data_IF_412031393943
#
_entry.id   IF_412031393943
#
_cell.length_a   1.000
_cell.length_b   1.000
_cell.length_c   1.000
_cell.angle_alpha   90.00
_cell.angle_beta   90.00
_cell.angle_gamma   90.00
#
_symmetry.space_group_name_H-M   'P 1'
#
loop_
_entity.id
_entity.type
_entity.pdbx_description
1 polymer ?
#
# COMPACT_ATOMS: atom_id res chain seq x y z
N UNK A 1 20.96 -15.38 16.67
CA UNK A 1 19.87 -15.25 17.96
C UNK A 1 18.73 -15.58 17.54
N UNK A 2 17.88 -16.39 18.33
CA UNK A 2 16.50 -16.56 18.03
C UNK A 2 15.95 -15.91 19.10
N UNK A 3 14.99 -15.54 18.41
CA UNK A 3 13.73 -14.96 18.57
C UNK A 3 12.93 -15.88 18.63
N UNK A 4 11.78 -16.02 19.70
CA UNK A 4 11.02 -16.85 19.73
C UNK A 4 9.90 -15.85 20.25
N UNK A 5 8.28 -16.26 19.35
CA UNK A 5 6.99 -15.44 19.28
C UNK A 5 6.48 -16.33 20.53
N UNK A 6 5.71 -16.13 21.37
CA UNK A 6 5.14 -16.91 22.41
C UNK A 6 3.19 -16.50 21.64
N UNK A 7 2.56 -17.38 21.07
CA UNK A 7 1.35 -17.71 21.19
C UNK A 7 0.50 -17.56 21.68
N UNK A 8 -0.80 -16.31 21.57
CA UNK A 8 -1.45 -16.29 22.77
C UNK A 8 -2.75 -17.43 22.57
N UNK A 9 -3.19 -18.23 23.28
CA UNK A 9 -4.26 -19.14 22.91
C UNK A 9 -5.63 -19.29 23.84
N UNK A 10 -5.17 -18.40 25.28
CA UNK A 10 -6.74 -18.83 25.97
C UNK A 10 -6.35 -17.33 27.39
N UNK A 11 -7.79 -16.69 27.56
CA UNK A 11 -7.89 -16.34 28.39
C UNK A 11 -6.63 -15.17 29.69
N UNK A 12 -6.19 -16.95 30.27
CA UNK A 12 -5.51 -17.08 31.40
C UNK A 12 -3.87 -16.57 30.45
N UNK A 13 -3.65 -16.67 29.24
CA UNK A 13 -2.34 -16.56 29.06
C UNK A 13 -2.24 -14.94 28.57
N UNK A 14 -3.54 -14.78 27.89
CA UNK A 14 -3.36 -13.46 27.84
C UNK A 14 -3.33 -12.15 29.30
N UNK A 15 -4.34 -12.76 29.65
CA UNK A 15 -3.67 -12.53 31.49
C UNK A 15 -2.43 -12.30 31.65
N UNK A 16 -1.78 -13.14 31.98
CA UNK A 16 -0.17 -13.28 31.77
C UNK A 16 0.34 -12.47 31.40
N UNK A 17 0.46 -12.51 30.11
CA UNK A 17 0.87 -11.53 29.57
C UNK A 17 0.42 -9.96 29.81
N UNK A 18 -0.40 -9.54 30.15
CA UNK A 18 -1.11 -8.31 30.55
C UNK A 18 0.16 -7.99 32.03
N UNK A 19 -0.39 -9.00 32.60
CA UNK A 19 0.60 -8.56 34.04
C UNK A 19 2.48 -8.59 33.95
N UNK A 20 2.66 -9.30 32.89
CA UNK A 20 4.39 -9.37 32.28
C UNK A 20 4.06 -7.95 31.73
N UNK A 21 3.45 -7.15 31.00
CA UNK A 21 3.67 -6.16 29.81
C UNK A 21 3.63 -4.78 30.93
N UNK A 22 2.69 -5.20 32.35
CA UNK A 22 2.77 -4.04 33.21
C UNK A 22 3.75 -4.04 34.17
N UNK A 23 5.02 -4.48 34.16
CA UNK A 23 5.77 -4.40 34.79
C UNK A 23 7.41 -3.91 33.62
N UNK A 24 6.74 -3.49 32.37
CA UNK A 24 7.68 -2.98 32.33
C UNK A 24 7.30 -1.68 31.24
N UNK A 25 8.14 -0.55 31.33
CA UNK A 25 8.23 1.04 30.58
C UNK A 25 7.87 1.08 29.27
N UNK A 26 8.08 0.05 28.10
CA UNK A 26 7.83 0.34 27.07
C UNK A 26 8.33 -1.02 26.24
N UNK A 27 7.00 -1.26 25.75
CA UNK A 27 6.92 -2.55 24.28
C UNK A 27 6.87 -1.48 22.69
N UNK A 28 7.20 -2.82 22.38
CA UNK A 28 6.02 -2.64 20.38
C UNK A 28 4.88 -3.02 20.54
N UNK A 29 3.93 -2.44 19.73
CA UNK A 29 2.69 -2.94 19.15
C UNK A 29 2.77 -3.06 17.79
N UNK A 30 2.22 -3.69 17.08
CA UNK A 30 2.03 -4.20 15.52
C UNK A 30 0.57 -5.35 15.31
N UNK A 31 -0.06 -4.71 14.16
CA UNK A 31 -1.29 -5.34 14.10
C UNK A 31 -1.39 -5.70 12.41
N UNK A 32 -1.88 -7.11 12.53
CA UNK A 32 -2.18 -7.60 11.15
C UNK A 32 -4.09 -8.04 10.72
N UNK A 33 -3.90 -7.72 9.42
CA UNK A 33 -5.46 -7.46 9.01
C UNK A 33 -5.67 -7.65 7.19
N UNK A 34 -6.76 -7.79 7.20
CA UNK A 34 -7.11 -7.99 5.68
C UNK A 34 -7.67 -6.49 5.41
N UNK A 35 -7.16 -5.63 4.42
CA UNK A 35 -7.09 -4.23 4.10
C UNK A 35 -8.49 -4.21 3.38
N UNK A 36 -10.14 -3.68 3.72
CA UNK A 36 -11.34 -3.66 2.78
C UNK A 36 -11.56 -2.11 2.66
N UNK A 37 -10.98 -1.45 3.02
CA UNK A 37 -11.30 -0.11 3.16
C UNK A 37 -11.49 0.30 4.35
N UNK A 38 -11.16 1.43 5.04
CA UNK A 38 -11.71 2.05 6.17
C UNK A 38 -12.93 2.28 6.53
N UNK A 39 -14.03 2.43 7.15
CA UNK A 39 -13.79 1.83 8.67
C UNK A 39 -14.20 0.07 8.60
N UNK A 40 -14.30 -0.64 7.20
CA UNK A 40 -14.16 -2.48 7.59
C UNK A 40 -13.16 -2.70 7.42
N UNK A 41 -12.34 -2.59 7.77
CA UNK A 41 -11.18 -3.32 8.12
C UNK A 41 -11.29 -4.62 8.82
N UNK A 42 -10.67 -5.83 8.41
CA UNK A 42 -10.90 -7.08 9.33
C UNK A 42 -9.68 -7.17 10.67
N UNK A 43 -9.13 -7.15 11.20
CA UNK A 43 -8.30 -7.53 12.15
C UNK A 43 -7.72 -8.76 12.01
N UNK A 44 -6.67 -9.37 11.58
CA UNK A 44 -6.60 -11.29 11.87
C UNK A 44 -5.98 -11.62 13.42
N UNK A 45 -5.03 -10.08 13.66
CA UNK A 45 -4.29 -10.35 15.02
C UNK A 45 -2.91 -9.03 15.24
N UNK A 46 -2.64 -9.31 16.64
CA UNK A 46 -1.82 -8.78 16.61
C UNK A 46 -0.59 -9.08 17.67
N UNK A 47 0.81 -8.07 17.14
CA UNK A 47 1.95 -9.04 18.03
C UNK A 47 2.53 -7.67 19.12
N UNK A 48 2.98 -8.16 20.10
CA UNK A 48 4.02 -7.57 20.72
C UNK A 48 4.90 -8.06 21.21
N UNK A 49 5.93 -6.44 21.69
CA UNK A 49 7.68 -6.84 21.88
C UNK A 49 7.89 -6.21 23.03
N UNK A 50 8.54 -6.73 24.21
CA UNK A 50 9.27 -5.96 25.24
C UNK A 50 10.66 -6.79 25.68
N UNK A 51 11.17 -6.55 26.32
CA UNK A 51 12.82 -6.01 26.67
C UNK A 51 12.74 -6.52 28.24
N UNK A 52 13.26 -7.71 28.46
CA UNK A 52 13.19 -7.82 30.41
C UNK A 52 14.88 -8.21 30.32
N UNK A 53 16.40 -7.57 29.69
CA UNK A 53 17.31 -7.39 30.34
C UNK A 53 17.94 -6.48 29.07
N UNK A 54 19.12 -6.62 28.63
CA UNK A 54 20.41 -6.14 27.74
C UNK A 54 19.99 -6.08 26.69
N UNK A 55 19.92 -7.12 26.64
CA UNK A 55 19.97 -8.12 25.27
C UNK A 55 18.59 -9.02 25.06
N UNK A 56 18.23 -9.47 25.82
CA UNK A 56 16.80 -10.37 26.27
C UNK A 56 15.61 -9.59 25.51
N UNK A 57 14.85 -10.25 24.40
CA UNK A 57 13.80 -9.48 23.84
C UNK A 57 12.46 -10.94 23.95
N UNK A 58 11.50 -10.71 24.02
CA UNK A 58 10.70 -11.22 23.76
C UNK A 58 9.38 -11.10 23.04
N UNK A 59 8.78 -11.57 22.28
CA UNK A 59 7.78 -11.13 21.51
C UNK A 59 6.30 -12.05 21.82
N UNK A 60 4.89 -11.72 21.92
CA UNK A 60 3.73 -12.55 21.82
C UNK A 60 2.73 -12.38 20.79
N UNK A 61 2.32 -13.24 20.17
CA UNK A 61 1.45 -13.23 19.12
C UNK A 61 0.11 -13.24 19.93
N UNK A 62 -1.08 -12.67 19.36
CA UNK A 62 -2.47 -12.50 19.62
C UNK A 62 -3.46 -12.86 18.77
N UNK A 63 -3.71 -13.76 17.86
CA UNK A 63 -4.53 -14.33 17.09
C UNK A 63 -6.63 -13.86 17.13
N UNK A 64 -7.10 -13.06 16.61
CA UNK A 64 -8.13 -12.98 16.33
C UNK A 64 -9.12 -13.36 15.73
N UNK A 65 -8.66 -13.44 14.59
CA UNK A 65 -9.77 -13.98 13.36
C UNK A 65 -9.27 -14.90 12.01
N UNK A 66 -7.86 -15.70 12.71
CA UNK A 66 -7.53 -16.64 11.37
C UNK A 66 -8.49 -17.89 11.35
N UNK A 67 -8.04 -18.50 9.95
CA UNK A 67 -9.32 -19.27 9.29
C UNK A 67 -8.27 -20.77 9.14
N UNK A 68 -9.14 -21.24 8.99
CA UNK A 68 -8.56 -22.87 8.75
C UNK A 68 -9.34 -23.04 7.77
N UNK A 69 -8.81 -23.61 6.15
CA UNK A 69 -10.13 -24.28 5.28
C UNK A 69 -10.71 -25.60 5.66
N UNK A 70 -11.57 -26.04 5.85
CA UNK A 70 -12.38 -27.05 5.70
C UNK A 70 -12.70 -27.79 4.89
N UNK A 71 -13.22 -29.03 5.27
CA UNK A 71 -13.93 -29.69 3.93
C UNK A 71 -15.34 -29.08 4.10
N UNK A 72 -15.91 -29.16 3.12
CA UNK A 72 -17.85 -29.08 3.09
C UNK A 72 -18.50 -28.97 2.27
N UNK A 73 -18.56 -30.28 1.89
CA UNK A 73 -19.43 -31.10 0.61
C UNK A 73 -20.12 -30.51 0.10
N UNK A 74 -20.54 -29.82 -1.29
CA UNK A 74 -21.79 -29.70 -1.44
C UNK A 74 -22.52 -30.95 -2.45
N UNK A 75 -23.84 -31.01 -2.78
CA UNK A 75 -24.43 -32.45 -3.50
C UNK A 75 -23.85 -32.72 -4.91
N UNK A 76 -23.45 -31.27 -5.69
CA UNK A 76 -22.88 -30.86 -7.27
C UNK A 76 -21.32 -31.09 -6.79
N UNK A 77 -20.51 -30.90 -5.60
CA UNK A 77 -18.94 -30.66 -5.40
C UNK A 77 -18.97 -31.38 -4.24
N UNK A 78 -18.22 -32.35 -4.18
CA UNK A 78 -18.01 -32.95 -2.92
C UNK A 78 -16.69 -32.63 -3.00
N UNK A 79 -16.00 -32.30 -3.46
CA UNK A 79 -14.73 -31.65 -2.91
C UNK A 79 -14.25 -29.91 -2.36
N UNK A 80 -15.78 -29.40 -2.30
CA UNK A 80 -15.68 -28.18 -2.12
C UNK A 80 -14.79 -28.18 -0.28
N UNK A 81 -14.56 -26.88 -0.76
CA UNK A 81 -13.72 -26.48 0.88
C UNK A 81 -14.49 -25.01 1.31
N UNK A 82 -14.00 -25.13 2.88
CA UNK A 82 -15.08 -23.40 3.13
C UNK A 82 -13.22 -22.86 3.70
N UNK A 83 -13.79 -21.58 4.22
CA UNK A 83 -12.37 -20.67 5.15
C UNK A 83 -13.56 -20.65 6.81
N UNK A 84 -13.57 -21.46 7.59
CA UNK A 84 -13.99 -21.06 8.71
C UNK A 84 -13.13 -20.30 9.97
N UNK A 85 -13.62 -19.61 10.79
CA UNK A 85 -12.45 -18.40 11.79
C UNK A 85 -11.85 -20.09 12.98
N UNK A 86 -11.02 -20.45 13.07
CA UNK A 86 -10.51 -21.03 14.13
C UNK A 86 -10.88 -20.97 15.51
N UNK A 87 -11.34 -21.59 16.01
CA UNK A 87 -12.40 -21.42 17.50
C UNK A 87 -11.63 -21.17 18.36
N UNK A 88 -10.43 -21.84 18.92
CA UNK A 88 -10.02 -21.50 20.18
C UNK A 88 -9.33 -19.99 20.34
N UNK A 89 -9.26 -18.98 19.14
CA UNK A 89 -8.78 -18.02 19.51
C UNK A 89 -9.82 -17.06 19.82
N UNK A 90 -9.28 -16.06 20.62
CA UNK A 90 -9.95 -15.13 21.40
C UNK A 90 -10.50 -14.25 20.98
N UNK A 91 -11.93 -14.14 20.79
CA UNK A 91 -12.61 -13.07 20.89
C UNK A 91 -12.35 -11.59 21.33
N UNK A 92 -12.23 -10.59 20.03
CA UNK A 92 -11.86 -9.08 20.42
C UNK A 92 -12.97 -9.07 21.18
N UNK A 93 -13.57 -8.69 21.69
CA UNK A 93 -14.55 -8.50 22.83
C UNK A 93 -14.03 -8.50 24.58
N UNK A 94 -13.41 -10.10 24.39
CA UNK A 94 -12.58 -10.44 25.98
C UNK A 94 -11.18 -9.42 25.64
N UNK A 95 -10.46 -9.60 24.76
CA UNK A 95 -8.89 -8.78 24.75
C UNK A 95 -9.53 -6.97 24.97
N UNK A 96 -10.41 -6.74 24.50
CA UNK A 96 -10.69 -5.01 24.35
C UNK A 96 -10.49 -4.52 25.69
N UNK A 97 -10.99 -4.77 27.05
CA UNK A 97 -10.62 -3.99 27.89
C UNK A 97 -9.30 -4.02 28.37
N UNK A 98 -8.63 -5.36 28.45
CA UNK A 98 -7.04 -5.41 28.58
C UNK A 98 -6.32 -4.57 28.05
N UNK A 99 -6.72 -4.84 26.79
CA UNK A 99 -5.87 -3.72 25.68
C UNK A 99 -5.97 -2.24 25.74
N UNK A 100 -7.28 -2.18 25.98
CA UNK A 100 -7.49 -0.73 26.04
C UNK A 100 -7.19 -0.14 27.31
N UNK A 101 -6.83 -0.65 28.78
CA UNK A 101 -5.89 -0.55 30.07
C UNK A 101 -4.67 -0.71 29.33
N UNK A 102 -4.07 -1.27 28.26
CA UNK A 102 -2.63 -1.23 28.61
C UNK A 102 -2.34 0.10 27.39
N UNK A 103 -2.90 0.42 26.21
CA UNK A 103 -2.79 1.24 25.35
C UNK A 103 -2.66 2.58 26.17
N UNK A 104 -3.59 2.74 27.02
CA UNK A 104 -3.86 4.00 28.16
C UNK A 104 -3.19 4.29 29.27
N UNK A 105 -1.83 3.11 29.40
CA UNK A 105 -1.19 3.09 30.44
C UNK A 105 -0.12 4.91 30.68
N UNK A 106 0.16 5.29 30.02
CA UNK A 106 0.90 6.21 29.72
C UNK A 106 2.39 5.37 29.89
N UNK A 107 2.46 3.99 29.58
CA UNK A 107 4.04 3.62 29.20
C UNK A 107 4.00 3.63 27.50
N UNK A 108 5.48 3.98 27.10
CA UNK A 108 5.53 4.03 25.37
C UNK A 108 5.62 2.80 24.90
N UNK A 109 4.63 3.20 23.41
CA UNK A 109 4.47 2.23 22.81
C UNK A 109 4.78 2.38 21.78
N UNK A 110 5.74 1.56 20.84
CA UNK A 110 6.51 1.59 19.86
C UNK A 110 5.99 0.96 18.92
N UNK A 111 5.67 1.87 17.26
CA UNK A 111 5.26 1.09 16.69
C UNK A 111 5.94 1.56 15.25
N UNK A 112 5.62 1.04 14.30
CA UNK A 112 6.71 1.70 12.79
C UNK A 112 5.35 1.82 11.72
N UNK A 113 5.21 2.97 11.51
CA UNK A 113 3.78 3.37 10.73
C UNK A 113 2.86 3.51 11.50
N UNK A 114 2.89 4.30 12.96
CA UNK A 114 1.95 4.10 13.93
C UNK A 114 0.56 4.70 13.53
N UNK A 115 0.14 5.20 12.95
CA UNK A 115 -1.45 5.63 11.96
C UNK A 115 -1.58 4.36 11.84
N UNK A 116 -1.62 3.20 10.99
CA UNK A 116 -1.93 2.07 10.76
C UNK A 116 -2.83 1.22 11.83
N UNK A 117 -2.02 1.32 12.96
CA UNK A 117 -2.09 0.20 14.47
C UNK A 117 -3.33 1.37 14.63
N UNK A 118 -2.93 2.86 15.29
CA UNK A 118 -4.11 3.28 15.83
C UNK A 118 -5.26 2.88 15.64
N UNK A 119 -5.72 3.16 13.91
CA UNK A 119 -6.85 2.95 12.65
C UNK A 119 -7.03 1.46 13.30
N UNK A 120 -6.32 0.83 13.40
CA UNK A 120 -6.82 -0.45 13.56
C UNK A 120 -7.79 -0.86 14.97
N UNK A 121 -6.95 0.09 16.11
CA UNK A 121 -7.31 0.15 17.58
C UNK A 121 -8.63 0.75 17.63
N UNK A 122 -8.68 1.54 16.74
CA UNK A 122 -10.30 2.14 16.82
C UNK A 122 -11.25 1.12 15.84
N UNK A 123 -10.96 0.55 15.36
CA UNK A 123 -12.14 -0.32 14.60
C UNK A 123 -12.06 -1.45 15.47
N UNK A 124 -11.35 -2.09 16.60
CA UNK A 124 -11.24 -2.74 18.20
C UNK A 124 -12.52 -2.27 18.69
N UNK A 125 -12.66 -1.11 18.57
CA UNK A 125 -13.06 -0.21 19.75
C UNK A 125 -12.60 0.32 21.08
N UNK A 126 -11.07 0.15 20.41
CA UNK A 126 -10.22 0.09 21.55
C UNK A 126 -9.59 1.58 21.38
N UNK A 127 -10.56 2.66 22.21
CA UNK A 127 -9.57 4.32 22.18
C UNK A 127 -8.65 4.51 23.25
N UNK A 128 -7.76 5.23 22.59
CA UNK A 128 -6.42 5.30 23.39
C UNK A 128 -6.17 7.16 23.60
N UNK A 129 -7.18 7.69 24.16
CA UNK A 129 -7.01 8.82 24.52
C UNK A 129 -5.69 9.56 25.06
N UNK A 130 -5.33 8.72 26.19
CA UNK A 130 -3.93 8.88 26.75
C UNK A 130 -2.93 8.01 26.43
N UNK A 131 -2.44 7.62 24.91
CA UNK A 131 -1.70 7.08 24.92
C UNK A 131 -0.16 8.03 24.32
N UNK A 132 0.79 7.15 24.44
CA UNK A 132 2.51 7.62 24.40
C UNK A 132 2.71 6.62 23.29
N UNK A 133 2.94 7.32 22.33
CA UNK A 133 3.59 6.38 21.23
C UNK A 133 5.02 6.96 20.67
N UNK A 134 6.11 6.07 19.89
CA UNK A 134 7.00 6.19 19.18
C UNK A 134 7.13 5.98 17.97
N UNK A 135 7.26 6.43 16.96
CA UNK A 135 7.31 5.88 15.96
C UNK A 135 8.54 5.73 14.88
N UNK A 136 8.47 4.61 14.60
CA UNK A 136 10.27 4.32 14.00
C UNK A 136 10.67 5.06 12.77
N UNK A 137 9.56 4.65 11.88
CA UNK A 137 9.30 5.32 10.86
C UNK A 137 9.55 6.73 10.68
N UNK A 138 8.83 7.42 11.55
CA UNK A 138 8.76 9.19 11.48
C UNK A 138 10.63 9.08 12.13
N UNK A 139 11.26 8.56 12.80
CA UNK A 139 12.31 8.33 13.33
C UNK A 139 13.40 8.15 12.77
N UNK A 140 13.46 7.33 11.76
CA UNK A 140 13.93 7.36 10.47
C UNK A 140 14.26 8.26 9.70
N UNK A 141 12.37 9.16 9.21
CA UNK A 141 12.93 9.67 7.93
C UNK A 141 13.61 11.25 8.88
N UNK A 142 13.86 11.80 9.82
CA UNK A 142 14.51 12.38 10.33
C UNK A 142 15.90 12.53 10.83
N UNK A 143 16.08 10.69 10.64
CA UNK A 143 17.80 10.39 10.79
C UNK A 143 18.27 10.35 10.16
N UNK A 144 18.06 9.82 8.78
CA UNK A 144 18.39 8.64 7.57
C UNK A 144 17.53 9.39 6.35
N UNK A 145 17.02 10.48 5.83
CA UNK A 145 16.51 11.49 4.95
C UNK A 145 16.34 11.04 3.56
N UNK A 146 17.16 10.46 2.90
CA UNK A 146 17.99 9.87 1.79
C UNK A 146 17.36 8.12 1.26
N UNK A 147 16.23 7.61 2.15
CA UNK A 147 16.09 5.85 2.18
C UNK A 147 14.99 5.52 2.06
N UNK A 148 14.68 4.55 2.00
CA UNK A 148 13.84 3.69 2.13
C UNK A 148 13.48 3.23 3.84
N UNK A 149 11.91 3.81 4.32
CA UNK A 149 11.92 4.02 5.49
C UNK A 149 11.07 2.71 6.31
N UNK A 150 10.65 2.07 5.21
CA UNK A 150 9.97 1.01 5.57
C UNK A 150 10.63 0.28 6.63
N UNK A 151 9.77 -0.86 7.40
CA UNK A 151 10.78 -2.00 8.25
C UNK A 151 12.05 -2.77 7.94
N UNK A 152 11.15 -3.03 6.86
CA UNK A 152 12.12 -4.73 5.89
C UNK A 152 13.68 -4.20 5.43
N UNK A 153 12.85 -2.41 4.57
CA UNK A 153 14.64 -2.38 4.02
C UNK A 153 15.55 -1.65 5.48
N UNK A 154 14.82 -1.24 6.57
CA UNK A 154 15.55 -0.53 7.41
C UNK A 154 16.24 -1.65 7.86
N UNK A 155 15.62 -2.56 8.37
CA UNK A 155 16.38 -4.31 9.28
C UNK A 155 17.08 -4.71 8.49
N UNK A 156 17.09 -4.68 7.01
CA UNK A 156 18.17 -5.11 6.28
C UNK A 156 19.19 -3.95 6.31
N UNK A 157 18.96 -3.00 6.15
CA UNK A 157 20.45 -2.12 6.60
C UNK A 157 20.93 -1.74 7.49
N UNK A 158 19.95 -1.50 8.79
CA UNK A 158 21.20 -1.49 10.27
C UNK A 158 21.16 -2.55 10.91
N UNK A 159 20.48 -3.74 10.68
CA UNK A 159 20.73 -5.68 10.95
C UNK A 159 21.31 -6.49 10.46
N UNK A 160 21.43 -6.28 9.06
CA UNK A 160 21.80 -6.49 8.44
C UNK A 160 20.93 -7.83 8.18
N UNK A 161 20.07 -8.09 8.38
CA UNK A 161 18.70 -9.05 8.18
C UNK A 161 18.24 -8.86 7.39
N UNK A 162 17.28 -10.15 6.78
CA UNK A 162 16.54 -10.28 5.36
C UNK A 162 15.12 -10.45 6.41
N UNK A 163 14.11 -9.50 6.92
CA UNK A 163 12.97 -10.04 7.06
C UNK A 163 11.92 -10.75 6.13
N UNK A 164 10.77 -12.06 6.46
CA UNK A 164 10.11 -12.00 5.23
C UNK A 164 9.18 -11.00 4.85
N UNK A 165 9.13 -10.96 3.55
CA UNK A 165 8.04 -9.75 3.09
C UNK A 165 6.56 -10.33 3.47
N UNK A 166 5.47 -9.56 3.80
CA UNK A 166 4.11 -10.31 3.29
C UNK A 166 3.42 -10.86 2.34
N UNK A 167 3.86 -10.47 1.24
CA UNK A 167 3.25 -10.63 -0.32
C UNK A 167 3.85 -12.09 -0.10
N UNK A 168 5.06 -12.22 0.19
CA UNK A 168 5.39 -14.57 0.19
C UNK A 168 4.50 -14.85 0.81
N UNK A 169 3.70 -14.30 2.41
CA UNK A 169 2.76 -15.40 2.97
C UNK A 169 1.57 -14.66 2.42
N UNK A 170 0.95 -13.75 2.34
CA UNK A 170 -0.21 -13.51 1.73
C UNK A 170 -0.24 -12.80 0.16
N UNK A 171 -0.14 -12.91 -0.53
CA UNK A 171 0.01 -12.37 -2.03
C UNK A 171 -1.15 -12.20 -2.67
N UNK A 172 -1.36 -10.89 -3.16
CA UNK A 172 -2.54 -9.77 -3.32
C UNK A 172 -3.49 -10.72 -4.13
N UNK A 173 -5.06 -10.99 -3.62
CA UNK A 173 -5.88 -11.64 -4.14
C UNK A 173 -6.60 -10.60 -4.74
N UNK A 174 -7.20 -10.58 -5.93
CA UNK A 174 -7.48 -9.97 -6.27
C UNK A 174 -9.01 -10.66 -7.06
N UNK A 175 -10.25 -9.70 -6.19
CA UNK A 175 -11.65 -10.58 -6.43
C UNK A 175 -12.56 -10.22 -7.48
N UNK A 176 -13.56 -10.82 -8.06
CA UNK A 176 -14.10 -10.50 -9.20
C UNK A 176 -15.16 -9.51 -9.01
N UNK A 177 -15.77 -8.06 -9.23
CA UNK A 177 -16.96 -7.66 -8.92
C UNK A 177 -17.99 -8.48 -9.38
N UNK A 178 -18.75 -9.08 -8.59
CA UNK A 178 -19.51 -9.77 -9.14
C UNK A 178 -20.83 -9.29 -9.26
N UNK A 179 -21.30 -7.69 -9.04
CA UNK A 179 -22.39 -6.84 -8.86
C UNK A 179 -22.39 -6.25 -10.59
N UNK A 180 -21.37 -6.50 -11.50
CA UNK A 180 -21.43 -6.48 -13.07
C UNK A 180 -21.88 -7.28 -13.88
N UNK A 181 -22.25 -6.66 -15.07
CA UNK A 181 -23.45 -7.77 -15.80
C UNK A 181 -22.24 -8.19 -16.80
N UNK A 182 -22.30 -9.57 -16.54
CA UNK A 182 -22.22 -10.97 -17.65
C UNK A 182 -21.93 -10.18 -19.13
N UNK A 183 -20.86 -10.20 -19.98
CA UNK A 183 -21.16 -10.30 -21.32
C UNK A 183 -21.95 -10.94 -22.61
N UNK A 184 -22.48 -11.33 -23.40
CA UNK A 184 -22.98 -11.96 -24.36
C UNK A 184 -22.73 -13.08 -24.58
N UNK A 185 -20.84 -13.21 -24.59
CA UNK A 185 -20.47 -13.90 -24.78
C UNK A 185 -19.95 -14.98 -23.45
N UNK A 186 -20.67 -15.34 -22.44
CA UNK A 186 -20.69 -15.87 -21.58
C UNK A 186 -19.07 -14.98 -20.25
N UNK A 187 -18.44 -14.53 -20.98
CA UNK A 187 -17.21 -13.51 -20.10
C UNK A 187 -17.75 -12.13 -19.11
N UNK A 188 -17.28 -11.63 -18.15
CA UNK A 188 -17.71 -10.93 -17.38
C UNK A 188 -17.05 -9.77 -18.10
N UNK A 189 -17.69 -8.62 -18.51
CA UNK A 189 -17.08 -7.32 -19.01
C UNK A 189 -15.99 -6.86 -17.67
N UNK A 190 -14.49 -7.54 -18.15
CA UNK A 190 -13.56 -7.00 -17.07
C UNK A 190 -12.61 -7.61 -16.55
N UNK A 191 -11.97 -8.78 -17.44
CA UNK A 191 -11.48 -9.27 -16.92
C UNK A 191 -9.31 -8.70 -17.37
N UNK A 192 -9.62 -7.17 -17.63
CA UNK A 192 -8.92 -6.43 -17.67
C UNK A 192 -8.77 -5.43 -16.64
N UNK A 193 -7.63 -5.64 -15.42
CA UNK A 193 -7.05 -5.13 -14.72
C UNK A 193 -8.53 -3.84 -13.95
N UNK A 194 -8.48 -4.58 -12.55
CA UNK A 194 -9.07 -4.40 -11.70
C UNK A 194 -7.53 -2.97 -10.69
N UNK A 195 -7.90 -2.07 -11.31
CA UNK A 195 -7.08 -1.03 -10.81
C UNK A 195 -7.17 -1.19 -9.29
N UNK A 196 -5.88 -1.48 -9.03
CA UNK A 196 -5.11 -1.14 -7.40
C UNK A 196 -5.89 -1.23 -6.36
N UNK A 197 -6.60 -2.18 -5.81
CA UNK A 197 -7.01 -2.66 -4.19
C UNK A 197 -6.77 -4.37 -4.51
N UNK A 198 -5.95 -5.11 -4.31
CA UNK A 198 -5.82 -6.45 -4.06
C UNK A 198 -6.05 -6.13 -2.52
N UNK A 199 -6.86 -6.88 -2.05
CA UNK A 199 -6.98 -7.82 -1.06
C UNK A 199 -5.65 -8.89 -0.73
N UNK A 200 -4.94 -8.36 0.59
CA UNK A 200 -4.20 -9.76 1.27
C UNK A 200 -5.07 -10.33 2.27
N UNK A 201 -5.53 -11.70 2.24
CA UNK A 201 -5.93 -12.58 2.67
C UNK A 201 -5.06 -13.15 4.16
N UNK A 202 -4.67 -12.03 5.22
CA UNK A 202 -3.66 -12.56 5.81
C UNK A 202 -4.74 -13.38 7.06
N UNK A 203 -5.79 -13.47 7.47
CA UNK A 203 -6.45 -14.92 8.16
C UNK A 203 -6.74 -16.12 7.54
N UNK A 204 -6.06 -16.31 6.17
CA UNK A 204 -5.74 -17.74 5.30
C UNK A 204 -3.91 -17.94 5.95
N UNK A 205 -3.26 -17.29 6.15
CA UNK A 205 -1.77 -17.56 6.51
C UNK A 205 -1.53 -18.57 7.82
N UNK A 206 -0.89 -19.65 7.07
CA UNK A 206 -0.41 -20.39 8.05
C UNK A 206 0.05 -20.03 9.44
N UNK A 207 -0.59 -20.65 10.74
CA UNK A 207 -0.36 -19.66 12.06
C UNK A 207 1.21 -19.76 12.41
N UNK A 208 1.98 -20.80 12.23
CA UNK A 208 2.86 -20.96 12.18
C UNK A 208 3.77 -19.54 11.55
N UNK A 209 3.58 -19.92 10.19
CA UNK A 209 4.15 -18.35 9.56
C UNK A 209 3.70 -17.55 10.52
N UNK A 210 2.41 -17.03 10.44
CA UNK A 210 2.29 -15.46 10.66
C UNK A 210 2.87 -15.59 12.15
N UNK A 211 2.72 -16.21 12.95
CA UNK A 211 3.15 -16.15 14.57
C UNK A 211 5.00 -15.67 14.37
N UNK A 212 6.18 -15.77 13.52
CA UNK A 212 7.09 -15.92 13.36
C UNK A 212 6.82 -14.57 12.16
N UNK A 213 6.22 -13.80 11.07
CA UNK A 213 6.29 -12.53 11.09
C UNK A 213 6.09 -11.97 11.87
N UNK A 214 4.77 -11.45 12.54
CA UNK A 214 4.32 -10.94 13.07
C UNK A 214 5.04 -10.27 14.62
N UNK A 215 5.75 -11.53 15.13
CA UNK A 215 6.40 -11.70 15.80
C UNK A 215 7.41 -11.05 15.26
N UNK A 216 8.57 -10.70 14.71
CA UNK A 216 9.24 -10.21 14.01
C UNK A 216 9.55 -8.77 13.68
N UNK A 217 8.20 -8.90 13.05
CA UNK A 217 7.66 -7.10 13.00
C UNK A 217 7.57 -6.29 13.89
N UNK A 218 7.23 -6.94 15.42
CA UNK A 218 7.44 -5.91 16.74
C UNK A 218 8.50 -5.97 17.44
N UNK A 219 9.65 -7.29 17.35
CA UNK A 219 10.98 -7.16 17.94
C UNK A 219 11.93 -6.50 16.91
N UNK A 220 11.40 -6.22 15.52
CA UNK A 220 12.88 -4.95 14.96
C UNK A 220 12.25 -3.75 15.41
N UNK A 221 10.84 -3.79 15.23
CA UNK A 221 10.21 -1.86 15.98
C UNK A 221 10.94 -1.64 16.99
N UNK A 222 10.56 -2.73 18.10
CA UNK A 222 11.73 -2.13 18.87
C UNK A 222 13.03 -1.97 19.20
N UNK A 223 13.67 -2.78 18.36
CA UNK A 223 15.28 -2.81 18.50
C UNK A 223 15.49 -1.76 17.41
N UNK A 224 15.04 -1.16 16.23
CA UNK A 224 15.28 0.09 15.89
C UNK A 224 15.06 1.57 17.11
N UNK A 225 14.03 1.30 17.62
CA UNK A 225 13.34 2.36 18.79
C UNK A 225 15.01 2.26 19.48
N UNK A 226 15.30 1.33 19.99
CA UNK A 226 16.19 1.36 20.95
C UNK A 226 17.62 2.39 20.41
N UNK A 227 18.06 2.22 19.27
CA UNK A 227 18.96 3.26 18.36
C UNK A 227 18.76 4.16 17.92
N UNK A 228 17.51 4.46 17.37
CA UNK A 228 17.02 6.24 16.51
C UNK A 228 16.53 6.61 18.04
N UNK A 229 16.21 6.14 19.24
CA UNK A 229 15.81 6.76 20.46
C UNK A 229 17.11 7.53 20.69
N UNK A 230 18.79 7.25 20.79
CA UNK A 230 19.67 7.58 21.27
C UNK A 230 20.16 8.45 20.21
N UNK A 231 20.12 8.27 19.07
CA UNK A 231 20.88 9.04 17.46
C UNK A 231 20.05 10.14 17.83
N UNK A 232 18.52 10.37 18.01
CA UNK A 232 18.02 11.32 17.79
C UNK A 232 18.23 12.41 18.90
N UNK A 233 18.73 12.03 20.19
CA UNK A 233 19.29 12.43 21.15
C UNK A 233 20.53 13.24 21.27
N UNK A 234 21.37 12.81 20.26
CA UNK A 234 23.01 13.08 19.83
C UNK A 234 22.42 14.05 19.38
N UNK A 235 21.72 13.73 17.84
CA UNK A 235 21.42 14.73 16.64
C UNK A 235 20.83 16.20 17.04
N UNK A 236 20.10 16.12 18.46
CA UNK A 236 19.58 17.09 19.21
C UNK A 236 18.22 17.15 18.64
N UNK A 237 17.36 16.44 17.98
CA UNK A 237 15.98 15.95 17.57
C UNK A 237 15.27 15.80 18.19
N UNK A 238 15.31 15.39 19.15
CA UNK A 238 14.13 14.18 20.04
C UNK A 238 13.29 15.17 20.66
N UNK A 239 13.53 16.67 20.74
CA UNK A 239 12.29 17.26 21.12
C UNK A 239 11.40 17.62 20.04
N UNK A 240 11.83 17.76 19.35
CA UNK A 240 10.87 18.21 18.00
C UNK A 240 9.99 16.75 17.21
N UNK A 241 11.08 15.76 17.81
CA UNK A 241 10.05 14.73 16.99
C UNK A 241 9.25 13.75 18.14
N UNK A 242 9.67 14.16 19.73
CA UNK A 242 8.66 13.65 20.79
C UNK A 242 7.69 14.35 21.19
N UNK A 243 7.49 15.66 21.19
CA UNK A 243 6.72 17.19 21.67
C UNK A 243 5.88 17.42 20.22
N UNK A 244 6.95 17.61 18.99
CA UNK A 244 5.40 17.80 17.86
C UNK A 244 5.29 16.81 16.89
N UNK A 245 6.05 15.91 16.40
CA UNK A 245 5.60 14.66 15.57
C UNK A 245 4.76 13.50 16.35
N UNK A 246 4.87 13.14 17.57
CA UNK A 246 4.20 12.04 17.97
C UNK A 246 2.65 12.60 18.30
N UNK A 247 2.23 14.30 18.35
CA UNK A 247 1.58 14.61 18.95
C UNK A 247 0.72 14.96 17.42
N UNK A 248 1.35 15.21 16.57
CA UNK A 248 0.76 15.33 15.19
C UNK A 248 0.14 13.80 14.53
N UNK A 249 0.46 12.68 14.81
CA UNK A 249 0.29 11.51 14.66
C UNK A 249 -0.73 10.93 15.03
N UNK A 250 -0.92 11.75 16.20
CA UNK A 250 -2.53 11.42 17.02
C UNK A 250 -3.48 12.56 16.11
N UNK A 251 -3.34 13.51 16.15
CA UNK A 251 -4.19 14.50 15.28
C UNK A 251 -4.80 14.17 14.33
N UNK A 252 -3.53 13.66 13.34
CA UNK A 252 -4.22 13.33 11.54
C UNK A 252 -4.69 11.93 11.58
N UNK A 253 -4.25 11.23 12.50
CA UNK A 253 -5.19 9.98 13.02
C UNK A 253 -6.87 10.28 13.31
N UNK A 254 -7.02 11.31 14.30
CA UNK A 254 -8.50 11.44 14.54
C UNK A 254 -8.73 12.55 13.11
N UNK A 255 -8.06 13.42 12.52
CA UNK A 255 -8.96 13.98 11.63
C UNK A 255 -9.36 12.71 10.16
N UNK A 256 -8.40 11.98 10.00
CA UNK A 256 -8.76 10.88 8.80
C UNK A 256 -10.03 9.68 9.65
N UNK A 257 -9.89 9.75 11.00
CA UNK A 257 -11.03 8.99 11.47
C UNK A 257 -12.47 9.80 11.63
N UNK A 258 -12.39 11.01 11.13
CA UNK A 258 -13.40 12.02 11.47
C UNK A 258 -14.36 11.93 9.63
N UNK A 259 -13.16 12.06 9.06
CA UNK A 259 -12.96 11.99 7.84
C UNK A 259 -14.34 13.44 7.13
N UNK A 260 -14.60 13.71 5.92
CA UNK A 260 -15.24 14.74 5.53
C UNK A 260 -16.84 14.30 4.63
N UNK A 261 -17.89 15.27 5.17
CA UNK A 261 -19.25 15.40 4.41
C UNK A 261 -18.97 15.39 2.93
N UNK A 262 -19.18 14.89 1.80
CA UNK A 262 -19.18 14.93 0.46
C UNK A 262 -20.72 14.86 0.15
N UNK A 263 -21.55 16.23 -0.68
CA UNK A 263 -22.03 16.26 -1.26
C UNK A 263 -22.52 15.07 -2.49
N UNK A 264 -23.11 14.02 -2.91
CA UNK A 264 -23.20 12.97 -3.40
C UNK A 264 -24.40 13.01 -4.64
N UNK A 265 -25.16 14.36 -3.85
CA UNK A 265 -26.17 14.85 -5.12
C UNK A 265 -25.42 15.89 -6.45
N UNK A 266 -24.74 16.79 -5.57
CA UNK A 266 -24.11 17.54 -6.15
C UNK A 266 -22.65 17.04 -7.31
N UNK A 267 -22.19 15.67 -6.41
CA UNK A 267 -21.04 15.20 -7.51
C UNK A 267 -21.78 14.44 -8.12
N UNK A 268 -22.50 13.62 -8.11
CA UNK A 268 -23.45 12.86 -9.10
C UNK A 268 -23.58 14.20 -10.57
N UNK A 269 -23.60 15.76 -10.00
CA UNK A 269 -24.29 16.74 -11.33
C UNK A 269 -23.21 17.10 -11.56
N UNK A 270 -21.73 17.27 -10.96
CA UNK A 270 -20.74 17.64 -11.32
C UNK A 270 -20.26 16.57 -12.22
N UNK A 271 -20.27 15.33 -12.29
CA UNK A 271 -19.67 14.26 -12.70
C UNK A 271 -20.35 14.16 -14.26
N UNK A 272 -21.37 14.80 -14.40
CA UNK A 272 -22.29 15.24 -15.40
C UNK A 272 -21.85 16.22 -16.59
N UNK A 273 -21.71 17.60 -15.67
CA UNK A 273 -21.64 18.34 -16.24
C UNK A 273 -19.77 18.32 -17.03
N UNK A 274 -18.99 17.98 -16.50
CA UNK A 274 -17.81 17.38 -16.80
C UNK A 274 -17.91 16.68 -18.00
N UNK A 275 -18.80 15.77 -17.84
CA UNK A 275 -18.40 14.17 -18.89
C UNK A 275 -18.87 15.56 -20.11
N UNK A 276 -20.06 16.19 -20.19
CA UNK A 276 -20.52 16.66 -21.30
C UNK A 276 -19.24 18.01 -21.57
N UNK A 277 -19.01 18.61 -21.06
CA UNK A 277 -17.79 19.76 -21.22
C UNK A 277 -16.60 18.36 -22.30
N UNK A 278 -16.48 17.41 -22.05
CA UNK A 278 -15.54 16.59 -22.45
C UNK A 278 -15.90 16.12 -23.76
N UNK A 279 -16.95 15.80 -23.80
CA UNK A 279 -17.51 15.41 -25.25
C UNK A 279 -17.76 16.60 -25.55
N UNK A 280 -18.13 17.66 -25.39
CA UNK A 280 -17.93 18.74 -26.46
C UNK A 280 -16.55 19.22 -26.48
N UNK A 281 -15.68 19.46 -25.87
CA UNK A 281 -14.38 19.54 -26.27
C UNK A 281 -14.02 18.58 -27.00
N UNK A 282 -13.84 17.30 -26.91
CA UNK A 282 -13.83 15.95 -27.99
C UNK A 282 -14.49 16.20 -29.17
N UNK A 283 -15.92 16.92 -29.78
CA UNK A 283 -16.32 17.00 -31.14
C UNK A 283 -15.53 18.10 -31.29
N UNK A 284 -14.85 19.56 -30.58
CA UNK A 284 -14.09 20.77 -31.06
C UNK A 284 -13.01 19.88 -31.45
N UNK A 285 -12.33 19.27 -31.00
CA UNK A 285 -10.89 18.43 -31.73
C UNK A 285 -11.30 17.77 -32.44
N UNK A 286 -12.51 17.06 -32.72
CA UNK A 286 -12.74 16.05 -34.33
C UNK A 286 -12.67 17.55 -35.85
N UNK A 287 -13.51 18.23 -34.67
CA UNK A 287 -14.26 19.29 -36.06
C UNK A 287 -13.23 20.78 -36.62
N UNK A 288 -12.03 20.83 -35.27
CA UNK A 288 -11.42 21.70 -35.68
C UNK A 288 -10.07 21.01 -37.17
N UNK A 289 -10.13 20.01 -37.27
CA UNK A 289 -9.10 19.04 -38.15
C UNK A 289 -8.97 20.42 -39.50
N UNK A 290 -7.46 20.25 -39.65
CA UNK A 290 -7.04 20.48 -40.87
C UNK A 290 -6.68 19.09 -41.83
N UNK A 291 -7.28 19.57 -43.54
CA UNK A 291 -6.41 19.18 -44.61
C UNK A 291 -7.08 17.31 -44.58
N UNK A 292 -6.24 16.48 -44.74
CA UNK A 292 -6.27 14.86 -45.27
C UNK A 292 -6.93 13.99 -44.08
N UNK A 293 -6.87 14.29 -42.68
CA UNK A 293 -7.01 13.58 -41.75
C UNK A 293 -8.08 14.07 -40.72
N UNK A 294 -9.52 14.97 -41.77
CA UNK A 294 -10.82 15.38 -41.39
C UNK A 294 -11.32 14.08 -41.70
N UNK A 295 -12.38 13.41 -40.79
CA UNK A 295 -12.91 12.38 -40.67
C UNK A 295 -12.18 11.25 -40.16
N UNK A 296 -11.10 10.84 -39.71
CA UNK A 296 -10.19 9.91 -39.48
C UNK A 296 -10.38 9.62 -37.47
N UNK A 297 -11.11 8.99 -37.35
CA UNK A 297 -11.70 8.56 -35.89
C UNK A 297 -9.74 8.27 -35.32
N UNK A 298 -9.68 8.76 -34.00
CA UNK A 298 -8.24 7.96 -33.44
C UNK A 298 -8.95 8.61 -31.64
N UNK A 299 -8.18 7.46 -30.39
CA UNK A 299 -7.82 7.86 -29.36
C UNK A 299 -7.07 9.34 -29.22
N UNK A 300 -7.71 10.04 -28.68
CA UNK A 300 -6.76 11.25 -27.90
C UNK A 300 -6.39 10.94 -26.66
N UNK A 301 -6.65 9.65 -25.94
CA UNK A 301 -5.77 9.22 -24.65
C UNK A 301 -4.74 7.86 -25.13
N UNK A 302 -4.54 8.03 -26.37
CA UNK A 302 -3.44 7.05 -26.70
C UNK A 302 -2.08 7.99 -27.69
N UNK A 303 -1.38 8.39 -26.64
CA UNK A 303 0.13 9.50 -26.67
C UNK A 303 0.50 9.46 -28.38
N UNK A 304 0.47 7.55 -28.83
CA UNK A 304 1.19 7.55 -30.07
C UNK A 304 0.11 7.79 -31.29
N UNK A 305 -1.45 7.54 -31.01
CA UNK A 305 -2.07 7.95 -31.92
C UNK A 305 -2.27 9.87 -32.20
N UNK A 306 -2.11 10.52 -31.22
CA UNK A 306 -2.54 11.69 -30.87
C UNK A 306 -1.24 12.56 -31.39
N UNK A 307 0.44 11.76 -31.12
CA UNK A 307 1.55 12.56 -31.83
C UNK A 307 1.42 12.33 -33.21
N UNK A 308 0.87 11.31 -33.91
CA UNK A 308 0.18 11.32 -35.49
C UNK A 308 -0.50 12.02 -35.57
N UNK A 309 -1.36 12.74 -34.93
CA UNK A 309 -2.35 13.82 -35.47
C UNK A 309 -1.52 15.34 -35.37
N UNK A 310 -0.91 15.44 -34.34
CA UNK A 310 -0.07 16.42 -33.75
C UNK A 310 0.73 16.67 -35.14
N UNK A 311 1.62 15.71 -35.06
CA UNK A 311 2.98 15.94 -35.74
C UNK A 311 3.06 14.85 -37.15
N UNK A 312 2.28 13.88 -37.03
CA UNK A 312 2.12 13.05 -38.68
C UNK A 312 2.01 14.32 -39.52
N UNK A 313 1.39 15.33 -39.46
CA UNK A 313 1.16 15.82 -40.76
C UNK A 313 2.21 16.86 -41.24
N UNK A 314 2.80 17.05 -39.89
CA UNK A 314 3.83 17.93 -40.06
C UNK A 314 5.58 17.32 -40.38
N UNK A 315 5.59 16.20 -39.77
CA UNK A 315 6.76 15.72 -39.99
C UNK A 315 6.59 14.39 -40.03
N UNK A 316 7.01 13.59 -40.97
CA UNK A 316 7.67 12.02 -41.46
C UNK A 316 6.14 11.13 -41.18
N UNK A 317 5.76 10.91 -42.40
CA UNK A 317 6.27 9.13 -42.93
C UNK A 317 6.38 8.33 -44.00
N UNK A 318 6.20 9.18 -44.91
CA UNK A 318 6.58 9.40 -46.19
C UNK A 318 7.62 8.44 -46.90
N UNK A 319 8.42 8.66 -46.22
CA UNK A 319 9.81 8.85 -46.81
C UNK A 319 10.66 7.15 -46.50
N UNK A 320 10.08 7.43 -44.78
CA UNK A 320 11.47 6.05 -43.54
C UNK A 320 10.37 4.96 -44.30
N UNK A 321 9.03 5.18 -44.28
CA UNK A 321 8.40 4.05 -44.64
C UNK A 321 8.78 3.14 -45.83
N UNK A 322 8.87 3.90 -47.27
CA UNK A 322 9.12 3.65 -48.75
C UNK A 322 10.85 3.15 -48.92
N UNK A 323 11.64 3.88 -48.46
CA UNK A 323 12.97 4.13 -48.59
C UNK A 323 13.87 3.15 -47.85
N UNK A 324 13.97 2.61 -46.54
CA UNK A 324 13.81 1.88 -45.33
C UNK A 324 13.79 0.66 -45.88
N UNK A 325 12.88 0.18 -46.36
CA UNK A 325 12.13 -1.02 -46.83
C UNK A 325 13.29 -1.85 -48.10
N UNK A 326 13.23 -0.38 -48.59
CA UNK A 326 14.53 -1.04 -49.99
C UNK A 326 16.18 -1.00 -49.60
N UNK A 327 16.26 -0.84 -48.56
CA UNK A 327 17.80 -0.51 -47.92
C UNK A 327 18.26 0.78 -47.91
N UNK A 328 17.95 1.24 -48.61
CA UNK A 328 18.51 2.96 -48.85
C UNK A 328 18.93 3.90 -47.44
N UNK A 329 19.84 4.48 -46.87
CA UNK A 329 20.42 5.09 -45.65
C UNK A 329 19.51 6.38 -46.33
N UNK A 330 19.52 6.93 -45.05
CA UNK A 330 18.87 8.16 -45.39
C UNK A 330 20.14 9.46 -46.38
N UNK A 331 21.48 9.29 -45.75
CA UNK A 331 22.63 10.13 -46.50
C UNK A 331 22.49 10.19 -47.63
N UNK A 332 21.79 9.17 -48.19
CA UNK A 332 22.31 9.08 -49.72
C UNK A 332 20.81 9.37 -50.46
N UNK A 333 19.72 9.60 -49.84
CA UNK A 333 18.72 10.37 -50.73
C UNK A 333 17.88 10.76 -49.63
N UNK A 334 17.92 12.42 -49.19
CA UNK A 334 17.11 13.11 -48.44
C UNK A 334 15.79 13.50 -48.47
N UNK A 335 14.99 13.85 -48.36
CA UNK A 335 13.61 13.59 -48.39
C UNK A 335 13.71 15.42 -49.49
N UNK A 336 13.36 16.42 -50.45
CA UNK A 336 13.44 17.40 -51.07
C UNK A 336 12.89 18.40 -49.82
N UNK A 337 12.40 18.02 -48.74
CA UNK A 337 11.78 19.27 -48.20
C UNK A 337 13.14 19.17 -47.05
N UNK A 338 13.93 18.61 -46.79
CA UNK A 338 15.07 18.73 -45.65
C UNK A 338 15.78 19.69 -46.33
N UNK A 339 16.27 20.25 -47.49
CA UNK A 339 16.48 21.09 -48.52
C UNK A 339 16.06 22.37 -48.62
N UNK A 340 14.75 22.43 -48.26
CA UNK A 340 14.10 23.62 -47.62
C UNK A 340 13.79 24.20 -46.04
N UNK A 341 14.21 23.07 -45.32
CA UNK A 341 14.75 23.55 -43.86
C UNK A 341 15.59 24.50 -43.46
N UNK A 342 15.42 25.28 -42.42
CA UNK A 342 16.49 26.08 -41.99
C UNK A 342 17.81 25.59 -41.05
N UNK A 343 18.40 25.98 -40.95
CA UNK A 343 19.93 25.38 -40.02
C UNK A 343 19.23 25.02 -38.78
N UNK A 344 18.44 25.40 -38.26
CA UNK A 344 18.03 25.35 -37.00
C UNK A 344 17.14 23.68 -36.84
N UNK A 345 16.11 23.50 -37.48
CA UNK A 345 15.41 23.04 -37.82
C UNK A 345 16.25 21.52 -38.30
N UNK A 346 17.39 21.70 -39.05
CA UNK A 346 17.84 20.35 -39.77
C UNK A 346 18.65 20.09 -38.27
N UNK A 347 19.20 21.06 -37.37
CA UNK A 347 20.15 20.43 -36.33
C UNK A 347 19.28 19.70 -34.96
N UNK A 348 18.03 20.32 -35.00
CA UNK A 348 17.26 18.99 -34.13
C UNK A 348 16.93 18.04 -35.09
N UNK A 349 16.84 17.88 -36.15
CA UNK A 349 16.34 16.62 -37.39
C UNK A 349 18.01 15.75 -36.99
N UNK A 350 18.86 15.63 -37.05
CA UNK A 350 19.89 15.10 -36.81
C UNK A 350 20.11 14.28 -35.57
N UNK A 351 19.81 15.26 -34.31
CA UNK A 351 20.15 14.76 -33.12
C UNK A 351 19.35 13.61 -32.96
N UNK A 352 17.87 13.96 -33.35
CA UNK A 352 17.28 12.59 -32.77
C UNK A 352 17.04 11.56 -33.59
N UNK A 353 17.32 11.23 -34.44
CA UNK A 353 17.60 10.24 -35.77
C UNK A 353 18.73 9.59 -36.30
N UNK A 354 20.16 10.23 -36.08
CA UNK A 354 21.69 9.33 -35.92
C UNK A 354 21.78 8.44 -34.72
N UNK A 355 21.11 8.40 -34.40
CA UNK A 355 21.59 7.54 -32.88
C UNK A 355 20.77 6.13 -33.22
N UNK A 356 20.70 5.35 -34.51
CA UNK A 356 19.63 4.18 -34.42
C UNK A 356 20.46 3.52 -35.71
#
# INVERSE_FOLDING_TARGET
>A
MKHSTRLIKSTREWDALLEELSKHRTFSFDTEYENRGYPRIKICGFSIAWRRGRNDFHSAYVPLNHTQEIQSPLPDRPEHTEWKRIEWQLPVEQIRPGLRKLMNSGKLIVMHNAQADLKILHVMGVKTPRIRIFDTMIASWLLIADRYHGLKPLTRDIFGYTMTELSVLAPEEYFEDRTKPRLKSGKRKGLYRLKKSGIRLVARVGMNEILMYAGEDAYYTLRLYMGFRKKLKREKMWRLFNELLMEDVLYINEMEETGMVIDRVYMKKFVKRLSRRIARYKQRIFNRRPGKMRGVEFNIGSAPQLNLVLFGCVAKTDWYHREAKRGRRWRDTPPKRYESMSATQRKVFRTKYSRK
#
